data_IF_069175170005
#
_entry.id   IF_069175170005
#
_cell.length_a   1.000
_cell.length_b   1.000
_cell.length_c   1.000
_cell.angle_alpha   90.00
_cell.angle_beta   90.00
_cell.angle_gamma   90.00
#
_symmetry.space_group_name_H-M   'P 1'
#
loop_
_entity.id
_entity.type
_entity.pdbx_description
1 polymer ?
#
# COMPACT_ATOMS: atom_id res chain seq x y z
N UNK A 1 8.33 -9.37 62.71
CA UNK A 1 6.97 -8.72 62.32
C UNK A 1 7.07 -7.80 61.40
N UNK A 2 6.90 -7.77 60.13
CA UNK A 2 7.62 -6.46 59.67
C UNK A 2 6.33 -6.14 58.45
N UNK A 3 5.51 -5.20 58.70
CA UNK A 3 4.42 -4.70 57.72
C UNK A 3 4.26 -4.58 56.09
N UNK A 4 4.32 -5.49 55.26
CA UNK A 4 4.31 -5.00 54.05
C UNK A 4 2.97 -4.45 53.82
N UNK A 5 2.92 -3.00 53.71
CA UNK A 5 2.34 -2.05 52.99
C UNK A 5 1.70 -2.21 51.05
N UNK A 6 0.56 -2.75 51.08
CA UNK A 6 0.19 -2.77 49.25
C UNK A 6 -0.07 -1.54 49.23
N UNK A 7 0.60 -0.95 47.94
CA UNK A 7 0.04 -0.02 47.00
C UNK A 7 -0.88 -0.15 46.16
N UNK A 8 -1.68 0.00 46.15
CA UNK A 8 -3.07 -0.30 44.84
C UNK A 8 -3.03 0.68 43.84
N UNK A 9 -2.42 0.48 43.31
CA UNK A 9 -2.07 1.26 41.71
C UNK A 9 -3.64 1.64 41.10
N UNK A 10 -4.40 2.43 41.37
CA UNK A 10 -5.30 2.52 40.51
C UNK A 10 -5.39 3.26 39.46
N UNK A 11 -5.87 3.06 38.10
CA UNK A 11 -5.06 3.52 36.73
C UNK A 11 -6.86 4.49 36.84
N UNK A 12 -6.19 5.34 35.84
CA UNK A 12 -7.09 6.53 35.84
C UNK A 12 -8.07 6.14 34.77
N UNK A 13 -9.86 6.03 34.86
CA UNK A 13 -10.55 6.21 34.69
C UNK A 13 -10.68 7.15 33.19
N UNK A 14 -10.36 6.31 31.98
CA UNK A 14 -10.81 7.47 30.86
C UNK A 14 -12.25 8.42 30.38
N UNK A 15 -12.32 9.40 30.87
CA UNK A 15 -13.42 9.69 30.51
C UNK A 15 -13.83 9.86 28.82
N UNK A 16 -14.72 9.57 27.95
CA UNK A 16 -14.93 9.46 26.74
C UNK A 16 -15.09 11.10 26.39
N UNK A 17 -14.41 11.50 25.15
CA UNK A 17 -14.66 12.99 24.38
C UNK A 17 -16.27 13.19 23.93
N UNK A 18 -16.71 14.18 25.00
CA UNK A 18 -18.03 14.25 24.03
C UNK A 18 -18.27 14.85 22.96
N UNK A 19 -19.26 14.47 22.11
CA UNK A 19 -19.53 14.89 20.84
C UNK A 19 -19.71 16.43 20.56
N UNK A 20 -18.92 16.92 20.26
CA UNK A 20 -18.54 18.22 19.12
C UNK A 20 -20.39 18.90 18.69
N UNK A 21 -21.13 19.38 18.91
CA UNK A 21 -22.37 20.12 18.15
C UNK A 21 -21.51 20.72 16.93
N UNK A 22 -21.78 20.42 15.73
CA UNK A 22 -21.45 21.19 14.80
C UNK A 22 -22.52 22.28 14.67
N UNK A 23 -21.77 23.65 14.04
CA UNK A 23 -22.49 25.05 13.66
C UNK A 23 -23.91 25.03 13.08
N UNK A 24 -24.60 24.97 13.43
CA UNK A 24 -25.84 25.49 13.03
C UNK A 24 -25.90 26.71 11.42
N UNK A 25 -26.20 25.97 10.69
CA UNK A 25 -26.14 26.74 8.89
C UNK A 25 -27.42 27.53 9.75
N UNK A 26 -27.20 28.88 9.92
CA UNK A 26 -28.29 29.55 9.13
C UNK A 26 -28.28 30.01 7.74
N UNK A 27 -29.17 29.49 7.26
CA UNK A 27 -29.95 29.22 5.63
C UNK A 27 -31.28 30.19 5.23
N UNK A 28 -31.33 31.32 5.26
CA UNK A 28 -32.56 31.96 5.42
C UNK A 28 -32.41 33.18 4.18
N UNK A 29 -31.81 33.12 3.23
CA UNK A 29 -31.30 34.28 1.94
C UNK A 29 -32.73 34.12 1.28
N UNK A 30 -33.60 34.77 0.84
CA UNK A 30 -35.08 34.99 0.34
C UNK A 30 -34.64 36.18 -0.45
N UNK A 31 -35.32 35.76 -1.47
CA UNK A 31 -35.28 36.86 -2.85
C UNK A 31 -36.66 37.25 -3.13
N UNK A 32 -36.95 38.40 -2.98
CA UNK A 32 -38.07 38.91 -3.29
C UNK A 32 -38.47 38.65 -5.02
N UNK A 33 -39.80 37.91 -4.98
CA UNK A 33 -40.23 37.80 -6.69
C UNK A 33 -41.66 38.75 -6.82
N UNK A 34 -40.99 39.81 -7.40
CA UNK A 34 -42.02 41.10 -7.67
C UNK A 34 -43.08 40.56 -8.64
N UNK A 35 -44.22 41.45 -8.44
CA UNK A 35 -45.75 40.69 -9.21
C UNK A 35 -45.72 41.05 -10.43
N UNK A 36 -46.22 40.07 -11.68
CA UNK A 36 -47.23 40.17 -12.23
C UNK A 36 -48.29 39.21 -12.75
N UNK A 37 -49.23 39.58 -13.14
CA UNK A 37 -51.03 38.87 -13.20
C UNK A 37 -51.19 37.94 -14.67
N UNK A 38 -51.51 36.59 -14.05
CA UNK A 38 -52.33 36.55 -15.10
C UNK A 38 -53.18 34.97 -14.48
N UNK A 39 -54.16 35.21 -14.06
CA UNK A 39 -55.58 33.92 -13.44
C UNK A 39 -55.85 32.96 -15.04
N UNK A 40 -55.75 31.55 -14.14
CA UNK A 40 -56.75 30.95 -15.06
C UNK A 40 -56.68 29.66 -14.09
N UNK A 41 -57.61 29.43 -13.77
CA UNK A 41 -58.57 28.41 -13.21
C UNK A 41 -58.65 27.31 -13.72
N UNK A 42 -58.20 26.26 -12.61
CA UNK A 42 -59.02 24.97 -12.63
C UNK A 42 -58.99 24.31 -11.04
N UNK A 43 -59.94 22.94 -11.12
CA UNK A 43 -60.29 23.21 -9.77
C UNK A 43 -59.46 21.66 -8.63
N UNK A 44 -59.69 21.71 -7.96
CA UNK A 44 -59.48 20.68 -6.94
C UNK A 44 -60.10 19.02 -7.63
N UNK A 45 -59.48 18.30 -7.16
CA UNK A 45 -59.57 16.96 -6.48
C UNK A 45 -58.41 16.02 -5.97
N UNK A 46 -58.25 16.27 -4.73
CA UNK A 46 -58.21 14.87 -3.34
C UNK A 46 -57.10 14.11 -4.21
N UNK A 47 -56.46 13.76 -3.60
CA UNK A 47 -56.59 13.46 -1.93
C UNK A 47 -55.28 12.85 -0.61
N UNK A 48 -55.41 13.42 0.56
CA UNK A 48 -54.03 12.87 1.49
C UNK A 48 -53.98 11.75 1.84
N UNK A 49 -52.53 11.36 1.35
CA UNK A 49 -52.17 10.22 1.65
C UNK A 49 -51.45 10.67 2.77
N UNK A 50 -51.94 10.05 4.40
CA UNK A 50 -51.16 10.19 5.24
C UNK A 50 -50.35 8.78 5.41
N UNK A 51 -48.99 9.14 4.71
CA UNK A 51 -47.42 7.88 5.02
C UNK A 51 -47.67 7.35 6.47
N UNK A 52 -48.30 6.62 6.91
CA UNK A 52 -47.64 6.15 7.98
C UNK A 52 -46.45 5.75 8.48
N UNK A 53 -45.91 6.12 9.10
CA UNK A 53 -44.65 5.78 9.69
C UNK A 53 -44.12 4.35 9.45
N UNK A 54 -42.83 4.20 8.90
CA UNK A 54 -42.70 2.60 9.20
C UNK A 54 -42.47 2.60 10.54
N UNK A 55 -43.19 0.81 10.61
CA UNK A 55 -42.94 0.06 12.21
C UNK A 55 -41.50 0.19 12.28
N UNK A 56 -40.69 0.25 13.72
CA UNK A 56 -39.38 0.07 13.83
C UNK A 56 -39.55 -1.43 13.56
N UNK A 57 -38.33 -2.48 13.12
CA UNK A 57 -38.32 -3.96 12.73
C UNK A 57 -37.73 -3.88 14.51
N UNK A 58 -38.43 -4.61 15.31
CA UNK A 58 -38.15 -5.53 16.55
C UNK A 58 -36.59 -6.38 16.34
N UNK A 59 -36.24 -5.89 17.25
CA UNK A 59 -34.55 -6.25 17.05
C UNK A 59 -35.07 -7.77 17.79
N UNK A 60 -35.12 -8.61 17.24
CA UNK A 60 -35.10 -9.84 17.88
C UNK A 60 -33.77 -10.43 17.98
N UNK A 61 -33.12 -11.01 19.22
CA UNK A 61 -32.23 -11.50 19.98
C UNK A 61 -31.37 -12.74 18.75
N UNK A 62 -30.67 -11.76 18.01
CA UNK A 62 -29.70 -12.73 17.53
C UNK A 62 -28.84 -13.75 18.41
N UNK A 63 -29.38 -14.86 18.54
CA UNK A 63 -28.52 -15.79 18.99
C UNK A 63 -27.50 -16.38 18.24
N UNK A 64 -26.42 -16.16 18.61
CA UNK A 64 -25.00 -16.62 17.56
C UNK A 64 -24.89 -17.80 18.18
N UNK A 65 -24.58 -19.19 17.36
CA UNK A 65 -24.21 -20.49 17.65
C UNK A 65 -23.18 -20.25 18.69
N UNK A 66 -23.05 -20.36 19.49
CA UNK A 66 -21.84 -21.01 20.74
C UNK A 66 -20.80 -21.58 20.10
N UNK A 67 -21.20 -22.72 19.35
CA UNK A 67 -20.04 -24.16 19.25
C UNK A 67 -19.20 -23.49 18.65
N UNK A 68 -19.35 -22.64 17.55
CA UNK A 68 -17.49 -22.10 16.81
C UNK A 68 -16.61 -21.89 17.80
N UNK A 69 -17.08 -21.09 18.99
CA UNK A 69 -15.70 -19.73 19.83
C UNK A 69 -15.28 -21.31 20.45
N UNK A 70 -16.05 -22.12 21.32
CA UNK A 70 -15.28 -23.09 21.77
C UNK A 70 -14.30 -24.03 20.91
N UNK A 71 -14.45 -24.37 19.96
CA UNK A 71 -13.79 -24.75 18.54
C UNK A 71 -12.48 -24.02 18.14
N UNK A 72 -12.62 -22.86 17.76
CA UNK A 72 -11.46 -21.61 17.96
C UNK A 72 -10.82 -21.52 18.89
N UNK A 73 -11.27 -21.61 20.20
CA UNK A 73 -10.28 -21.59 21.76
C UNK A 73 -9.41 -22.62 21.52
N UNK A 74 -10.12 -23.99 21.17
CA UNK A 74 -9.12 -25.24 21.32
C UNK A 74 -8.39 -25.46 20.67
N UNK A 75 -8.43 -24.80 19.15
CA UNK A 75 -7.66 -25.14 18.28
C UNK A 75 -6.24 -23.78 18.34
N UNK A 76 -6.61 -22.77 19.17
CA UNK A 76 -5.51 -22.25 19.72
C UNK A 76 -4.78 -22.90 20.99
N UNK A 77 -5.34 -22.97 21.49
CA UNK A 77 -4.57 -24.27 22.61
C UNK A 77 -3.43 -25.20 21.94
N UNK A 78 -3.93 -25.84 20.90
CA UNK A 78 -3.53 -26.78 20.09
C UNK A 78 -2.41 -26.40 19.78
N UNK A 79 -2.57 -25.20 19.01
CA UNK A 79 -0.91 -24.37 18.63
C UNK A 79 0.12 -23.73 19.61
N UNK A 80 -0.47 -23.52 20.18
CA UNK A 80 0.44 -22.73 21.52
C UNK A 80 1.21 -24.25 22.23
N UNK A 81 0.19 -25.28 22.31
CA UNK A 81 1.23 -26.54 22.70
C UNK A 81 2.28 -26.88 21.66
N UNK A 82 1.60 -26.68 20.55
CA UNK A 82 3.00 -27.02 19.64
C UNK A 82 4.30 -26.79 19.35
N UNK A 83 3.79 -25.27 19.58
CA UNK A 83 4.68 -24.22 19.77
C UNK A 83 6.03 -24.66 20.79
N UNK A 84 5.84 -25.05 22.05
CA UNK A 84 6.16 -24.96 23.38
C UNK A 84 6.76 -26.56 23.02
N UNK A 85 6.38 -27.27 22.43
CA UNK A 85 7.14 -28.32 21.63
C UNK A 85 8.73 -28.35 20.66
N UNK A 86 9.67 -27.26 21.61
CA UNK A 86 10.60 -26.91 20.60
C UNK A 86 12.16 -28.02 20.55
N UNK A 87 11.99 -29.18 19.80
CA UNK A 87 12.91 -30.03 19.75
C UNK A 87 14.27 -29.83 20.04
N UNK A 88 14.92 -29.95 21.02
CA UNK A 88 16.22 -29.97 21.35
C UNK A 88 16.90 -30.10 20.89
N UNK A 89 18.08 -28.83 20.59
CA UNK A 89 19.25 -29.14 19.61
C UNK A 89 19.81 -30.92 19.53
N UNK A 90 19.23 -31.27 18.28
CA UNK A 90 20.22 -32.53 17.86
C UNK A 90 21.76 -32.42 18.38
N UNK A 91 22.08 -33.31 18.68
CA UNK A 91 23.72 -33.42 18.79
C UNK A 91 24.34 -33.47 17.80
N UNK A 92 24.90 -32.12 17.10
CA UNK A 92 25.94 -32.31 16.16
C UNK A 92 26.97 -33.51 15.88
N UNK A 93 26.47 -34.10 14.96
CA UNK A 93 27.08 -35.31 13.95
C UNK A 93 28.50 -34.75 13.42
N UNK A 94 29.90 -35.08 13.90
CA UNK A 94 31.00 -34.20 13.90
C UNK A 94 31.26 -34.74 12.23
N UNK A 95 31.37 -33.80 11.40
CA UNK A 95 32.18 -34.23 9.87
C UNK A 95 33.35 -35.19 10.06
N UNK A 96 32.79 -36.38 9.25
CA UNK A 96 34.24 -36.74 8.88
C UNK A 96 35.40 -36.35 8.09
N UNK A 97 36.54 -36.30 8.15
CA UNK A 97 37.42 -35.47 6.90
C UNK A 97 37.61 -36.13 6.03
N UNK A 98 37.64 -35.22 5.23
CA UNK A 98 37.68 -35.91 3.59
C UNK A 98 39.41 -35.97 3.14
N UNK A 99 40.01 -36.85 2.60
CA UNK A 99 41.03 -37.28 1.91
C UNK A 99 41.33 -36.21 0.76
N UNK A 100 42.75 -35.15 1.15
CA UNK A 100 43.75 -34.56 0.32
C UNK A 100 43.77 -35.05 -0.91
N UNK A 101 43.42 -34.05 -1.71
CA UNK A 101 43.73 -34.03 -3.21
C UNK A 101 45.29 -34.14 -3.47
N UNK A 102 46.00 -35.09 -4.39
CA UNK A 102 46.92 -35.33 -4.42
C UNK A 102 47.68 -34.10 -5.77
N UNK A 103 48.61 -33.72 -5.67
CA UNK A 103 49.39 -33.01 -6.22
C UNK A 103 50.01 -33.17 -7.70
N UNK A 104 49.71 -32.73 -8.73
CA UNK A 104 49.74 -33.60 -9.99
C UNK A 104 51.00 -31.87 -10.45
N UNK A 105 51.84 -32.11 -10.95
CA UNK A 105 52.91 -31.47 -11.44
C UNK A 105 52.74 -29.83 -12.66
N UNK A 106 53.35 -28.99 -12.55
CA UNK A 106 53.28 -28.06 -13.34
C UNK A 106 53.76 -28.16 -14.45
N UNK A 107 53.06 -27.64 -15.45
CA UNK A 107 53.43 -28.05 -17.05
C UNK A 107 53.55 -26.51 -17.67
N UNK A 108 54.57 -25.67 -17.76
CA UNK A 108 54.90 -24.55 -18.55
C UNK A 108 54.35 -24.52 -20.22
N UNK A 109 53.94 -23.23 -20.34
CA UNK A 109 54.76 -22.90 -21.65
C UNK A 109 54.55 -20.76 -21.87
N UNK A 110 55.51 -20.36 -21.89
CA UNK A 110 55.94 -20.14 -22.92
C UNK A 110 55.48 -18.57 -23.31
N UNK A 111 56.56 -17.80 -23.42
CA UNK A 111 56.68 -16.40 -24.41
C UNK A 111 55.71 -15.94 -25.84
N UNK A 112 55.71 -14.97 -25.17
CA UNK A 112 55.45 -13.85 -26.00
C UNK A 112 54.33 -13.62 -27.60
N UNK A 113 53.45 -12.33 -27.00
CA UNK A 113 53.94 -11.33 -28.33
C UNK A 113 53.01 -9.91 -27.61
N UNK A 114 53.79 -8.83 -27.86
CA UNK A 114 53.12 -7.37 -27.84
C UNK A 114 52.75 -6.94 -28.83
N UNK A 115 51.19 -6.02 -28.29
CA UNK A 115 50.38 -5.77 -29.61
C UNK A 115 50.35 -3.59 -28.50
N UNK A 116 50.68 -3.16 -29.27
CA UNK A 116 51.14 -1.35 -28.77
C UNK A 116 49.29 -1.19 -28.95
N UNK A 117 48.67 -0.34 -28.48
CA UNK A 117 47.64 0.84 -28.62
C UNK A 117 47.59 1.93 -27.49
N UNK A 118 48.30 3.35 -27.22
CA UNK A 118 47.76 4.13 -27.98
C UNK A 118 47.07 4.83 -27.29
N UNK A 119 47.01 5.92 -25.94
CA UNK A 119 46.31 7.13 -25.75
C UNK A 119 46.66 8.24 -26.69
N UNK A 120 45.33 9.18 -26.57
CA UNK A 120 45.72 10.56 -27.06
C UNK A 120 45.32 11.25 -25.79
N UNK A 121 46.74 12.62 -25.96
CA UNK A 121 47.07 13.54 -25.15
C UNK A 121 45.70 14.42 -25.69
N UNK A 122 45.75 15.34 -24.80
CA UNK A 122 45.38 17.23 -25.37
C UNK A 122 45.94 17.59 -25.51
N UNK A 123 45.63 18.40 -26.77
CA UNK A 123 45.62 20.14 -26.75
C UNK A 123 44.67 21.12 -27.70
N UNK A 124 44.40 22.04 -27.54
CA UNK A 124 43.97 23.30 -28.40
C UNK A 124 42.63 23.30 -27.96
N UNK A 125 42.78 24.39 -26.92
CA UNK A 125 43.58 26.34 -27.77
C UNK A 125 42.54 26.80 -28.59
N UNK A 126 41.36 27.44 -28.77
CA UNK A 126 40.83 28.02 -30.04
C UNK A 126 40.28 29.39 -29.00
N UNK A 127 40.28 30.51 -29.65
CA UNK A 127 40.29 31.60 -28.80
C UNK A 127 39.17 32.54 -29.97
N UNK A 128 38.28 33.52 -29.22
CA UNK A 128 37.39 34.89 -30.14
C UNK A 128 36.55 34.34 -31.02
N UNK A 129 35.12 34.77 -31.01
CA UNK A 129 34.56 36.16 -30.60
C UNK A 129 33.25 36.42 -30.50
N UNK A 130 32.49 37.37 -29.82
CA UNK A 130 31.64 37.26 -29.23
C UNK A 130 30.76 38.10 -30.52
N UNK A 131 29.39 37.45 -31.02
CA UNK A 131 28.57 37.61 -32.13
C UNK A 131 27.09 37.65 -31.47
N UNK A 132 26.82 39.16 -31.04
CA UNK A 132 25.52 39.91 -31.78
C UNK A 132 24.55 39.35 -31.46
N UNK A 133 23.33 39.94 -30.88
CA UNK A 133 21.88 40.15 -30.02
C UNK A 133 21.19 40.26 -31.80
N UNK A 134 20.11 39.16 -32.06
CA UNK A 134 18.90 39.18 -32.90
C UNK A 134 17.67 38.73 -32.16
N UNK A 135 16.99 39.88 -32.20
CA UNK A 135 15.80 40.25 -31.77
C UNK A 135 14.89 39.73 -32.82
N UNK A 136 13.98 38.44 -32.37
CA UNK A 136 13.19 38.15 -33.94
C UNK A 136 11.38 38.24 -32.90
N UNK A 137 11.02 39.39 -33.52
CA UNK A 137 9.86 39.49 -33.41
C UNK A 137 8.73 39.24 -34.85
N UNK A 138 8.04 38.06 -34.85
CA UNK A 138 7.03 37.59 -35.67
C UNK A 138 5.77 36.91 -34.59
N UNK A 139 4.69 37.72 -34.69
CA UNK A 139 3.88 37.70 -35.64
C UNK A 139 2.35 36.65 -35.08
N UNK A 140 1.43 37.12 -34.30
CA UNK A 140 0.35 36.18 -34.30
C UNK A 140 -0.30 36.31 -35.74
N UNK A 141 -0.61 35.12 -36.43
CA UNK A 141 -1.21 34.66 -37.73
C UNK A 141 -2.58 33.94 -37.16
N UNK A 142 -3.57 34.96 -36.87
CA UNK A 142 -5.14 34.59 -36.53
C UNK A 142 -5.43 33.45 -37.96
N UNK A 143 -6.06 32.34 -37.86
CA UNK A 143 -6.46 31.54 -38.77
C UNK A 143 -7.36 30.45 -37.99
N UNK A 144 -8.76 30.86 -38.15
CA UNK A 144 -10.01 30.25 -37.89
C UNK A 144 -9.90 29.57 -39.17
N UNK A 145 -10.38 28.20 -39.11
CA UNK A 145 -11.68 27.54 -39.90
C UNK A 145 -12.91 27.29 -38.91
N UNK A 146 -13.90 27.40 -38.83
CA UNK A 146 -15.06 27.20 -40.04
C UNK A 146 -15.87 25.63 -39.92
N UNK A 147 -17.10 26.17 -39.83
CA UNK A 147 -17.95 25.65 -39.01
C UNK A 147 -18.80 24.11 -40.25
N UNK A 148 -18.63 22.85 -40.09
CA UNK A 148 -19.90 22.25 -40.35
C UNK A 148 -20.38 21.86 -39.31
N UNK A 149 -21.64 21.88 -39.56
CA UNK A 149 -23.21 21.54 -40.62
C UNK A 149 -23.49 20.23 -39.71
N UNK A 150 -24.88 20.37 -39.33
CA UNK A 150 -25.61 19.38 -38.93
C UNK A 150 -26.12 18.47 -39.98
N UNK A 151 -26.03 17.22 -39.82
CA UNK A 151 -27.03 16.25 -40.58
C UNK A 151 -27.66 15.18 -39.64
N UNK A 152 -29.20 15.70 -39.88
CA UNK A 152 -30.45 15.49 -38.96
C UNK A 152 -30.81 14.01 -40.20
N UNK A 153 -30.77 12.75 -39.25
CA UNK A 153 -31.36 11.68 -40.21
C UNK A 153 -31.75 10.82 -38.38
N UNK A 154 -33.14 10.98 -38.71
CA UNK A 154 -34.25 10.43 -39.19
C UNK A 154 -34.37 8.97 -39.30
N UNK A 155 -35.09 8.55 -38.15
CA UNK A 155 -36.23 6.99 -38.17
C UNK A 155 -36.01 6.12 -39.63
N UNK A 156 -35.70 4.99 -39.00
CA UNK A 156 -36.27 3.62 -39.08
C UNK A 156 -36.18 2.76 -38.23
N UNK A 157 -37.35 2.54 -37.71
CA UNK A 157 -38.10 1.58 -36.94
C UNK A 157 -38.38 0.29 -37.69
N UNK A 158 -38.60 -0.63 -37.50
CA UNK A 158 -39.25 -2.09 -38.28
C UNK A 158 -39.54 -2.70 -36.25
N UNK A 159 -40.58 -2.96 -35.98
CA UNK A 159 -41.21 -3.61 -34.74
C UNK A 159 -41.27 -4.64 -35.85
N UNK A 160 -40.95 -6.15 -35.58
CA UNK A 160 -41.71 -7.70 -34.98
C UNK A 160 -40.73 -8.92 -34.76
N UNK A 161 -41.15 -8.98 -33.82
CA UNK A 161 -41.26 -10.41 -32.65
C UNK A 161 -41.26 -11.57 -33.56
N UNK A 162 -41.82 -12.75 -32.82
CA UNK A 162 -40.70 -13.66 -32.20
C UNK A 162 -40.44 -15.05 -32.17
N UNK A 163 -39.18 -15.70 -31.36
CA UNK A 163 -38.97 -16.96 -31.96
C UNK A 163 -38.37 -17.49 -30.35
N UNK A 164 -39.31 -18.26 -29.63
CA UNK A 164 -38.61 -18.98 -28.56
C UNK A 164 -38.16 -20.19 -29.39
N UNK A 165 -37.27 -20.81 -28.39
CA UNK A 165 -37.13 -22.53 -27.97
C UNK A 165 -36.82 -22.63 -26.87
N UNK A 166 -37.67 -23.43 -26.46
CA UNK A 166 -37.70 -24.30 -25.05
C UNK A 166 -36.30 -25.16 -25.21
N UNK A 167 -35.42 -25.11 -24.46
CA UNK A 167 -34.11 -25.97 -24.10
C UNK A 167 -34.43 -26.64 -22.52
N UNK A 168 -35.40 -27.62 -22.93
CA UNK A 168 -35.48 -29.11 -22.33
C UNK A 168 -34.34 -29.30 -21.09
N UNK A 169 -35.20 -29.36 -19.61
CA UNK A 169 -34.45 -30.11 -18.50
C UNK A 169 -34.30 -31.89 -19.01
N UNK A 170 -33.15 -31.58 -18.69
CA UNK A 170 -32.12 -32.92 -18.93
C UNK A 170 -31.91 -33.64 -17.46
N UNK A 171 -32.47 -33.92 -16.47
CA UNK A 171 -31.97 -34.22 -14.98
C UNK A 171 -31.67 -35.36 -15.63
N UNK A 172 -30.36 -35.84 -14.94
CA UNK A 172 -29.91 -36.79 -14.55
C UNK A 172 -28.71 -37.13 -13.56
N UNK A 173 -29.04 -37.60 -12.47
CA UNK A 173 -28.36 -37.84 -11.11
C UNK A 173 -28.13 -39.24 -11.67
N UNK A 174 -26.67 -39.93 -11.29
CA UNK A 174 -26.88 -41.50 -10.84
C UNK A 174 -26.52 -41.18 -9.45
N UNK A 175 -26.80 -41.33 -8.43
CA UNK A 175 -25.74 -42.06 -7.24
C UNK A 175 -25.55 -43.01 -7.23
N UNK A 176 -24.36 -42.75 -6.53
CA UNK A 176 -23.53 -44.10 -6.17
C UNK A 176 -22.45 -43.63 -4.94
N UNK A 177 -22.99 -44.13 -4.05
CA UNK A 177 -22.47 -44.51 -2.50
C UNK A 177 -21.33 -45.68 -2.69
N UNK A 178 -20.39 -45.52 -2.61
CA UNK A 178 -19.72 -46.65 -2.01
C UNK A 178 -19.26 -46.46 -0.26
N UNK A 179 -20.33 -46.91 0.46
CA UNK A 179 -19.39 -47.23 1.56
C UNK A 179 -18.49 -48.51 2.07
N UNK A 180 -17.18 -47.83 2.95
CA UNK A 180 -16.21 -48.73 3.22
C UNK A 180 -15.31 -47.76 4.27
N UNK A 181 -15.56 -47.30 5.17
CA UNK A 181 -15.58 -48.93 6.79
C UNK A 181 -14.03 -49.26 6.46
N UNK A 182 -13.08 -48.47 7.23
CA UNK A 182 -11.89 -49.32 7.61
C UNK A 182 -11.27 -48.78 9.01
N UNK A 183 -11.26 -49.85 10.04
CA UNK A 183 -11.01 -49.64 11.42
C UNK A 183 -10.26 -49.26 11.95
N UNK A 184 -10.24 -48.64 13.52
CA UNK A 184 -9.57 -47.68 13.89
C UNK A 184 -7.67 -48.31 14.18
N UNK A 185 -6.83 -47.56 14.36
CA UNK A 185 -5.66 -47.95 14.33
C UNK A 185 -4.77 -47.58 15.44
N UNK A 186 -4.58 -47.78 16.86
CA UNK A 186 -3.66 -47.69 17.53
C UNK A 186 -3.63 -46.17 18.36
N UNK A 187 -3.98 -46.26 19.50
CA UNK A 187 -3.90 -45.54 20.61
C UNK A 187 -2.41 -45.68 20.99
N UNK A 188 -1.93 -44.79 20.78
CA UNK A 188 -0.23 -45.17 21.69
C UNK A 188 -0.21 -44.54 22.95
N UNK A 189 0.32 -45.61 23.54
CA UNK A 189 0.48 -45.45 25.45
C UNK A 189 1.73 -44.45 25.87
N UNK A 190 1.02 -43.40 26.68
CA UNK A 190 1.51 -42.10 26.96
C UNK A 190 2.79 -42.92 28.33
N UNK A 191 3.92 -42.14 28.00
CA UNK A 191 5.40 -42.61 28.64
C UNK A 191 4.56 -42.09 30.15
N UNK A 192 5.21 -42.42 31.21
CA UNK A 192 5.09 -42.48 32.68
C UNK A 192 5.95 -41.19 32.75
N UNK A 193 5.25 -40.48 34.00
CA UNK A 193 5.34 -39.16 34.60
C UNK A 193 7.27 -39.16 34.99
N UNK A 194 8.49 -38.63 34.67
CA UNK A 194 9.70 -38.82 35.41
C UNK A 194 9.16 -37.37 36.65
N UNK A 195 10.13 -38.16 38.15
CA UNK A 195 10.09 -36.26 38.78
C UNK A 195 10.62 -35.07 38.78
N UNK A 196 10.58 -34.38 38.89
CA UNK A 196 10.87 -32.60 38.80
C UNK A 196 12.20 -32.12 39.35
N UNK A 197 13.01 -32.10 38.87
CA UNK A 197 14.25 -31.60 39.55
C UNK A 197 13.69 -29.98 40.38
N UNK A 198 14.87 -30.07 41.22
CA UNK A 198 14.26 -28.62 42.16
C UNK A 198 15.02 -27.68 42.11
N UNK A 199 14.44 -26.59 42.30
CA UNK A 199 14.23 -24.86 42.47
C UNK A 199 16.03 -24.38 42.59
N UNK A 200 16.41 -24.43 42.16
CA UNK A 200 17.70 -23.39 41.53
C UNK A 200 17.33 -21.82 42.10
N UNK A 201 16.95 -21.20 43.27
CA UNK A 201 17.55 -20.21 43.34
C UNK A 201 18.74 -19.58 43.76
N UNK A 202 19.42 -18.65 42.71
CA UNK A 202 20.68 -17.93 42.89
C UNK A 202 20.46 -16.70 42.49
N UNK A 203 20.14 -15.57 43.43
CA UNK A 203 20.80 -14.59 43.87
C UNK A 203 21.84 -13.15 42.80
N UNK A 204 21.44 -12.42 43.40
CA UNK A 204 21.74 -11.37 43.38
C UNK A 204 23.35 -10.66 42.70
N UNK A 205 22.90 -9.74 41.79
CA UNK A 205 23.98 -8.98 41.47
C UNK A 205 23.20 -7.23 41.88
N UNK A 206 23.61 -7.00 42.66
CA UNK A 206 23.51 -5.78 42.72
C UNK A 206 25.08 -4.55 42.64
N UNK A 207 24.88 -3.37 42.71
CA UNK A 207 26.26 -2.24 42.36
C UNK A 207 25.90 -1.70 40.85
N UNK A 208 25.82 -0.15 40.56
CA UNK A 208 26.65 0.67 41.24
C UNK A 208 24.80 1.55 40.63
N UNK A 209 24.72 2.39 42.24
CA UNK A 209 23.87 3.88 42.38
C UNK A 209 25.42 4.46 42.43
N UNK A 210 26.04 5.61 41.60
CA UNK A 210 27.23 6.88 42.26
C UNK A 210 27.40 7.21 40.47
N UNK A 211 26.80 8.50 40.26
CA UNK A 211 27.13 8.92 39.28
C UNK A 211 26.32 10.17 38.28
N UNK A 212 24.91 10.28 39.41
CA UNK A 212 24.46 11.15 38.62
C UNK A 212 24.04 12.89 39.14
N UNK A 213 25.11 12.39 40.23
CA UNK A 213 24.88 14.39 40.62
C UNK A 213 25.87 15.09 39.94
N UNK A 214 26.45 14.70 39.42
CA UNK A 214 27.95 15.88 39.10
C UNK A 214 27.55 16.69 37.62
N UNK A 215 26.27 15.93 36.99
CA UNK A 215 25.82 16.48 35.40
C UNK A 215 25.30 17.28 35.32
N UNK A 216 24.44 17.97 36.67
CA UNK A 216 23.26 18.69 36.97
C UNK A 216 24.35 19.93 37.59
N UNK A 217 25.70 20.26 37.74
CA UNK A 217 26.27 21.38 38.07
C UNK A 217 27.13 22.07 36.88
N UNK A 218 26.84 21.05 35.55
CA UNK A 218 27.69 21.62 34.83
C UNK A 218 26.94 22.39 34.00
N UNK A 219 25.76 22.24 33.80
CA UNK A 219 24.31 22.93 32.99
C UNK A 219 24.43 24.35 33.29
N UNK A 220 24.00 24.23 35.01
CA UNK A 220 23.67 25.85 35.14
C UNK A 220 24.63 26.64 34.75
N UNK A 221 26.10 26.32 34.66
CA UNK A 221 26.82 27.34 34.34
C UNK A 221 26.79 27.72 32.79
N UNK A 222 26.31 27.78 31.91
CA UNK A 222 26.41 27.93 30.19
C UNK A 222 24.95 28.17 30.17
N UNK A 223 24.40 28.21 30.70
CA UNK A 223 22.85 29.03 30.42
C UNK A 223 22.67 29.96 30.17
N UNK A 224 23.03 31.20 31.15
CA UNK A 224 23.11 32.39 31.66
C UNK A 224 23.33 33.69 30.58
N UNK A 225 23.69 33.25 29.40
CA UNK A 225 24.77 34.26 28.92
C UNK A 225 23.85 34.84 27.24
N UNK A 226 22.91 34.30 26.71
CA UNK A 226 22.19 34.44 25.64
C UNK A 226 20.91 35.09 25.34
N UNK A 227 20.27 35.45 26.38
CA UNK A 227 18.81 35.92 26.41
C UNK A 227 18.85 37.39 26.72
N UNK A 228 20.13 38.30 26.47
CA UNK A 228 19.70 39.43 26.19
C UNK A 228 19.49 40.30 24.83
N UNK A 229 19.30 39.91 23.81
CA UNK A 229 19.86 39.91 22.50
C UNK A 229 18.71 40.01 21.71
N UNK A 230 17.45 39.92 22.15
CA UNK A 230 16.34 39.64 21.04
C UNK A 230 15.39 40.41 21.96
N UNK A 231 15.16 41.99 22.20
CA UNK A 231 14.47 43.16 22.43
C UNK A 231 14.38 43.78 21.58
N UNK A 232 14.72 43.76 20.10
CA UNK A 232 14.52 44.87 19.19
C UNK A 232 14.68 44.24 17.97
N UNK A 233 13.51 44.49 17.40
CA UNK A 233 12.60 44.50 15.74
C UNK A 233 11.26 43.88 15.80
N UNK A 234 10.54 44.42 16.62
CA UNK A 234 9.06 44.35 15.74
C UNK A 234 8.78 44.43 14.18
N UNK A 235 9.86 44.26 13.50
CA UNK A 235 9.39 44.02 11.99
C UNK A 235 8.83 42.55 11.72
N UNK A 236 7.58 42.42 11.63
CA UNK A 236 7.02 41.25 11.19
C UNK A 236 7.88 40.57 9.89
N UNK A 237 8.95 39.61 9.88
CA UNK A 237 9.38 39.51 8.48
C UNK A 237 8.80 39.46 7.54
N UNK A 238 8.94 40.30 6.40
CA UNK A 238 8.22 40.34 5.29
C UNK A 238 8.23 38.68 4.82
N UNK A 239 7.01 38.54 4.06
CA UNK A 239 6.85 36.95 3.91
C UNK A 239 8.17 36.64 2.91
N UNK A 240 9.14 35.86 3.28
CA UNK A 240 10.19 35.53 1.96
C UNK A 240 10.03 34.56 1.53
N UNK A 241 9.45 35.17 0.19
CA UNK A 241 8.91 34.49 -0.97
C UNK A 241 10.03 33.54 -1.71
N UNK A 242 10.31 32.18 -0.41
CA UNK A 242 11.23 31.27 -0.24
C UNK A 242 10.30 30.45 -1.87
N UNK A 243 11.64 30.69 -2.89
CA UNK A 243 11.47 30.30 -4.29
C UNK A 243 10.70 28.52 -3.80
N UNK A 244 9.62 28.19 -4.30
CA UNK A 244 8.98 26.76 -4.04
C UNK A 244 10.03 25.72 -4.53
N UNK A 245 10.46 24.66 -3.94
CA UNK A 245 11.14 24.21 -4.40
C UNK A 245 10.93 23.50 -5.83
N UNK A 246 11.13 23.48 -7.10
CA UNK A 246 10.46 22.72 -7.83
C UNK A 246 10.61 21.28 -7.59
N UNK A 247 9.59 20.81 -7.77
CA UNK A 247 9.44 19.47 -7.45
C UNK A 247 9.98 18.42 -8.86
N UNK A 248 10.60 17.21 -8.78
CA UNK A 248 10.73 16.49 -9.90
C UNK A 248 9.90 16.21 -10.70
N UNK A 249 9.77 16.13 -12.14
CA UNK A 249 8.99 16.18 -12.76
C UNK A 249 8.38 14.78 -12.99
N UNK A 250 7.38 14.68 -12.94
CA UNK A 250 6.15 13.32 -12.77
C UNK A 250 5.60 13.09 -10.91
N UNK A 251 6.35 13.90 -10.01
CA UNK A 251 5.34 14.12 -8.36
C UNK A 251 4.15 14.63 -8.86
N UNK A 252 3.14 13.70 -8.08
CA UNK A 252 1.74 13.84 -7.90
C UNK A 252 1.48 15.70 -7.44
N UNK A 253 0.43 16.22 -7.47
CA UNK A 253 0.16 17.06 -6.77
C UNK A 253 -0.52 17.17 -5.58
N UNK A 254 -0.33 17.69 -4.52
CA UNK A 254 -0.70 18.02 -2.69
C UNK A 254 -1.63 17.05 -2.72
N UNK A 255 -1.81 16.31 -1.56
CA UNK A 255 -3.23 15.84 -1.54
C UNK A 255 -3.56 14.22 -2.39
N UNK A 256 -2.53 13.98 -3.19
CA UNK A 256 -2.36 12.81 -4.02
C UNK A 256 -1.47 11.82 -3.92
N UNK A 257 -1.55 10.89 -4.80
CA UNK A 257 -0.60 9.18 -5.23
C UNK A 257 -0.42 9.48 -6.60
N UNK A 258 0.73 8.69 -7.28
CA UNK A 258 0.88 7.91 -7.84
C UNK A 258 1.86 7.27 -7.80
N UNK A 259 1.20 5.75 -8.20
CA UNK A 259 1.82 4.60 -8.43
C UNK A 259 2.47 4.30 -10.15
N UNK A 260 4.03 3.73 -10.12
CA UNK A 260 3.97 2.84 -11.96
C UNK A 260 4.59 1.97 -11.29
N UNK A 261 4.20 1.07 -11.99
CA UNK A 261 4.16 -0.44 -12.29
C UNK A 261 4.88 -0.78 -13.49
N UNK A 262 5.75 -1.68 -13.55
CA UNK A 262 6.40 -1.86 -14.76
C UNK A 262 6.65 -3.75 -14.28
N UNK A 263 5.98 -4.46 -15.60
CA UNK A 263 6.24 -5.43 -15.53
C UNK A 263 7.55 -6.04 -15.89
N UNK A 264 8.50 -6.95 -15.47
CA UNK A 264 9.77 -7.58 -15.65
C UNK A 264 9.63 -8.98 -17.12
N UNK A 265 10.68 -9.12 -17.45
CA UNK A 265 10.77 -10.16 -18.51
C UNK A 265 10.74 -11.73 -17.65
N UNK A 266 11.41 -11.20 -16.31
CA UNK A 266 10.85 -12.77 -15.49
C UNK A 266 9.73 -12.59 -14.88
N UNK A 267 8.33 -11.63 -14.85
CA UNK A 267 7.45 -11.30 -14.44
C UNK A 267 7.48 -11.21 -12.79
N UNK A 268 8.47 -10.48 -12.25
CA UNK A 268 8.42 -9.52 -11.25
C UNK A 268 8.29 -8.34 -11.56
N UNK A 269 7.78 -7.28 -10.55
CA UNK A 269 7.13 -5.93 -10.54
C UNK A 269 7.98 -5.35 -10.31
N UNK A 270 8.94 -4.16 -10.94
CA UNK A 270 9.95 -2.91 -10.21
C UNK A 270 8.22 -1.70 -10.33
N UNK A 271 8.31 -1.57 -9.10
CA UNK A 271 7.25 -0.10 -8.67
C UNK A 271 7.85 0.79 -7.94
N UNK A 272 7.59 2.32 -8.46
CA UNK A 272 7.73 3.21 -7.57
C UNK A 272 6.36 3.70 -7.76
N UNK A 273 6.44 4.07 -5.63
CA UNK A 273 4.92 4.74 -5.21
C UNK A 273 5.66 6.43 -4.79
N UNK A 274 5.10 7.20 -5.39
CA UNK A 274 4.94 9.10 -5.33
C UNK A 274 3.82 9.02 -4.60
N UNK A 275 3.99 9.86 -2.79
CA UNK A 275 2.47 10.33 -2.17
C UNK A 275 3.16 11.80 -1.61
N UNK A 276 2.11 12.45 -2.04
CA UNK A 276 2.69 13.94 -1.94
C UNK A 276 1.18 14.20 -0.50
N UNK A 277 1.96 14.59 0.29
CA UNK A 277 0.69 14.60 1.49
C UNK A 277 0.19 15.99 1.71
N UNK A 278 -0.42 16.83 2.12
CA UNK A 278 -1.00 18.16 2.84
C UNK A 278 -0.25 18.09 3.89
N UNK A 279 -0.56 17.12 4.76
CA UNK A 279 -0.56 17.08 6.11
C UNK A 279 1.48 16.61 6.43
N UNK A 280 2.78 17.00 7.42
CA UNK A 280 3.51 16.44 7.06
C UNK A 280 3.05 14.67 8.25
N UNK A 281 3.96 13.83 7.61
CA UNK A 281 3.84 12.66 8.20
C UNK A 281 5.10 12.55 9.04
N UNK A 282 5.41 11.48 10.53
CA UNK A 282 6.58 11.18 10.86
C UNK A 282 7.02 10.07 10.85
N UNK A 283 5.96 8.95 9.97
CA UNK A 283 6.11 7.34 9.41
C UNK A 283 5.45 7.30 8.38
N UNK A 284 5.38 6.29 7.76
CA UNK A 284 4.63 5.15 6.79
C UNK A 284 4.64 3.56 7.42
N UNK A 285 3.60 2.80 7.20
CA UNK A 285 3.36 1.86 7.20
C UNK A 285 3.43 1.07 5.63
N UNK A 286 4.14 0.19 5.44
CA UNK A 286 4.21 -0.85 3.94
C UNK A 286 3.51 -2.24 4.23
N UNK A 287 2.58 -2.54 3.53
CA UNK A 287 2.40 -3.79 3.79
C UNK A 287 2.06 -4.67 2.18
N UNK A 288 2.37 -5.88 2.69
CA UNK A 288 1.84 -6.90 1.31
C UNK A 288 0.33 -6.87 1.22
N UNK A 289 -0.47 -6.28 0.48
CA UNK A 289 -2.12 -6.86 0.05
C UNK A 289 -2.01 -8.35 0.40
N UNK A 290 -3.27 -8.71 1.20
CA UNK A 290 -3.99 -10.23 1.29
C UNK A 290 -3.76 -10.74 0.52
N UNK A 291 -2.80 -11.24 -0.31
CA UNK A 291 -2.88 -12.27 -0.85
C UNK A 291 -3.94 -13.54 -1.63
N UNK A 292 -5.27 -13.23 -2.52
CA UNK A 292 -5.98 -14.06 -2.63
C UNK A 292 -5.17 -16.30 -2.45
N UNK A 293 -5.97 -17.16 -2.43
CA UNK A 293 -5.69 -18.20 -2.83
C UNK A 293 -4.41 -17.91 -3.81
N UNK A 294 -3.03 -18.37 -3.47
CA UNK A 294 -1.96 -17.80 -4.58
C UNK A 294 -0.64 -18.34 -4.27
N UNK A 295 0.12 -17.51 -4.80
CA UNK A 295 1.69 -17.63 -4.79
C UNK A 295 1.96 -16.21 -3.80
N UNK A 296 3.10 -16.91 -2.44
CA UNK A 296 3.11 -15.81 -1.73
C UNK A 296 4.05 -14.91 -2.22
N UNK A 297 3.57 -13.89 -2.04
CA UNK A 297 4.19 -11.90 -2.74
C UNK A 297 5.68 -11.73 -2.06
N UNK A 298 6.32 -11.57 -2.46
CA UNK A 298 7.66 -11.16 -1.34
C UNK A 298 7.98 -9.61 -2.16
N UNK A 299 8.45 -8.75 -1.19
CA UNK A 299 9.12 -7.16 -1.29
C UNK A 299 9.95 -6.76 -1.13
N UNK A 300 11.29 -7.28 -2.61
CA UNK A 300 12.57 -6.91 -2.23
C UNK A 300 13.06 -5.86 -2.59
N UNK A 301 14.09 -5.06 -1.95
CA UNK A 301 14.54 -3.86 -2.54
C UNK A 301 14.25 -2.48 -2.46
N UNK A 302 13.39 -3.09 -1.04
CA UNK A 302 12.05 -1.84 -0.66
C UNK A 302 13.21 -0.61 -0.02
N UNK A 303 12.90 0.32 -0.80
CA UNK A 303 13.46 1.96 -0.42
C UNK A 303 12.93 2.76 -0.30
N UNK A 304 12.60 3.38 1.13
CA UNK A 304 11.99 4.55 1.76
C UNK A 304 12.40 6.22 1.35
N UNK A 305 12.05 7.20 0.78
CA UNK A 305 12.55 8.49 1.14
C UNK A 305 11.74 9.28 1.26
N UNK A 306 11.97 10.01 1.96
CA UNK A 306 11.10 11.00 2.67
C UNK A 306 11.43 12.65 2.40
N UNK A 307 11.26 13.31 1.64
CA UNK A 307 11.72 14.78 1.28
C UNK A 307 13.03 14.70 0.72
N UNK A 308 13.49 13.76 0.24
CA UNK A 308 14.86 13.50 -0.32
C UNK A 308 15.53 12.94 1.10
N UNK A 309 15.34 12.66 2.14
CA UNK A 309 16.03 11.77 2.93
C UNK A 309 16.18 10.64 2.91
N UNK A 310 16.63 9.22 3.25
CA UNK A 310 16.79 7.99 3.21
C UNK A 310 15.75 7.69 4.81
N UNK A 311 14.58 6.89 4.93
CA UNK A 311 13.90 6.41 5.69
C UNK A 311 14.51 4.67 6.22
N UNK A 312 14.20 4.77 7.74
CA UNK A 312 14.92 3.79 8.39
C UNK A 312 13.96 2.17 8.11
N UNK A 313 14.10 1.43 7.72
CA UNK A 313 13.44 0.27 7.81
C UNK A 313 14.13 -0.83 6.98
N UNK A 314 13.43 -2.12 6.98
CA UNK A 314 14.13 -3.44 6.07
C UNK A 314 14.08 -3.03 4.76
N UNK A 315 15.17 -3.80 4.19
CA UNK A 315 14.91 -3.68 2.87
C UNK A 315 14.01 -4.63 1.99
N UNK A 316 13.55 -5.73 2.93
CA UNK A 316 13.06 -6.68 2.82
C UNK A 316 11.32 -6.90 3.51
N UNK A 317 10.15 -7.18 2.89
CA UNK A 317 8.53 -7.36 3.38
C UNK A 317 8.41 -8.71 2.83
N UNK A 318 8.97 -9.65 3.86
CA UNK A 318 8.18 -11.43 3.54
C UNK A 318 6.60 -11.32 4.27
N UNK A 319 6.63 -10.70 5.51
CA UNK A 319 5.58 -10.65 6.04
C UNK A 319 4.38 -9.19 6.32
N UNK A 320 3.35 -9.57 6.91
CA UNK A 320 2.34 -8.47 6.89
C UNK A 320 2.48 -6.85 7.18
N UNK A 321 2.86 -6.52 7.54
CA UNK A 321 4.18 -5.11 7.44
C UNK A 321 5.45 -5.03 7.51
N UNK A 322 5.50 -3.40 7.25
CA UNK A 322 6.78 -3.03 7.74
C UNK A 322 6.46 -1.17 8.15
N UNK A 323 7.33 -1.00 9.25
CA UNK A 323 7.44 0.76 9.49
C UNK A 323 8.50 1.37 9.23
N UNK A 324 8.59 2.13 8.27
CA UNK A 324 9.66 3.24 8.10
C UNK A 324 9.32 4.47 8.81
N UNK A 325 10.26 5.37 9.82
CA UNK A 325 10.07 6.16 10.41
C UNK A 325 11.44 7.80 9.68
N UNK A 326 10.67 8.74 10.12
CA UNK A 326 11.06 9.92 9.57
C UNK A 326 11.01 11.21 10.32
N UNK A 327 11.36 12.32 10.17
CA UNK A 327 11.27 13.19 11.81
C UNK A 327 9.77 14.18 11.02
N UNK A 328 9.78 14.50 9.66
CA UNK A 328 8.87 15.00 9.25
C UNK A 328 8.77 15.62 7.85
N UNK A 329 7.62 14.51 6.89
CA UNK A 329 7.82 14.92 5.55
C UNK A 329 6.65 14.88 5.03
N UNK A 330 6.02 15.96 3.58
CA UNK A 330 5.03 15.30 2.68
C UNK A 330 5.37 14.99 1.31
N UNK A 331 6.78 14.60 0.78
CA UNK A 331 7.25 14.23 -0.26
C UNK A 331 7.85 12.17 -0.01
N UNK A 332 6.90 11.34 -0.39
CA UNK A 332 7.18 10.06 0.16
C UNK A 332 7.48 9.43 -1.08
N UNK A 333 8.50 8.80 -1.24
CA UNK A 333 9.16 8.23 -2.45
C UNK A 333 9.30 6.68 -2.23
N UNK A 334 8.58 5.51 -2.02
CA UNK A 334 8.61 3.97 -1.87
C UNK A 334 9.25 3.97 -3.34
N UNK A 335 9.97 2.84 -3.48
CA UNK A 335 10.57 1.92 -4.65
C UNK A 335 11.14 0.25 -3.90
N UNK A 336 10.74 -0.71 -4.98
CA UNK A 336 10.80 -1.66 -4.43
C UNK A 336 10.22 -2.96 -5.75
N UNK A 337 10.91 -4.29 -5.54
CA UNK A 337 10.74 -5.10 -6.52
C UNK A 337 9.41 -6.16 -5.75
N UNK A 338 8.48 -6.61 -6.91
CA UNK A 338 7.70 -7.77 -5.95
C UNK A 338 7.37 -8.96 -7.01
N UNK A 339 8.17 -10.12 -6.37
CA UNK A 339 8.12 -11.21 -6.75
C UNK A 339 6.94 -11.93 -6.74
N UNK A 340 6.65 -13.03 -7.46
CA UNK A 340 5.55 -13.48 -7.17
C UNK A 340 4.08 -13.22 -7.39
N UNK A 341 4.31 -11.98 -7.64
CA UNK A 341 2.95 -10.99 -8.24
C UNK A 341 2.08 -11.40 -9.29
N UNK A 342 2.98 -12.07 -10.32
CA UNK A 342 2.28 -12.28 -11.91
C UNK A 342 2.30 -13.79 -11.80
N UNK A 343 1.08 -14.39 -11.95
CA UNK A 343 0.70 -15.83 -12.11
C UNK A 343 0.50 -15.59 -13.47
N UNK A 344 1.62 -16.24 -14.09
CA UNK A 344 1.94 -17.45 -15.52
C UNK A 344 0.53 -17.88 -16.08
N UNK A 345 0.05 -17.45 -17.47
CA UNK A 345 -0.92 -18.75 -17.96
C UNK A 345 -0.04 -19.84 -18.27
N UNK A 346 -1.21 -20.98 -17.90
CA UNK A 346 -0.16 -22.56 -18.40
C UNK A 346 -1.45 -22.74 -19.54
N UNK A 347 -2.49 -22.05 -20.04
CA UNK A 347 -2.87 -22.06 -21.29
C UNK A 347 -2.66 -21.07 -22.76
N UNK A 348 -1.85 -20.01 -22.46
CA UNK A 348 -1.35 -18.91 -23.20
C UNK A 348 -0.42 -18.45 -22.99
N UNK A 349 0.69 -19.01 -23.94
CA UNK A 349 2.42 -18.92 -23.58
C UNK A 349 2.86 -17.00 -23.29
N UNK A 350 3.35 -16.93 -22.80
CA UNK A 350 3.81 -15.31 -22.50
C UNK A 350 2.96 -14.21 -22.02
N UNK A 351 1.34 -14.68 -21.15
CA UNK A 351 0.53 -14.17 -20.57
C UNK A 351 0.71 -14.53 -19.34
N UNK A 352 0.50 -13.57 -18.85
CA UNK A 352 0.29 -13.47 -16.95
C UNK A 352 -0.81 -12.65 -16.39
N UNK A 353 -1.03 -12.61 -15.22
CA UNK A 353 -2.12 -11.75 -14.56
C UNK A 353 -1.15 -11.26 -13.08
N UNK A 354 -1.20 -10.03 -13.15
CA UNK A 354 -0.70 -9.03 -12.10
C UNK A 354 -1.75 -9.37 -10.85
N UNK A 355 -1.70 -10.08 -10.08
CA UNK A 355 -2.72 -9.91 -9.02
C UNK A 355 -2.72 -9.09 -7.66
N UNK A 356 -1.28 -8.44 -7.99
CA UNK A 356 -0.80 -7.20 -6.90
C UNK A 356 -0.32 -6.50 -7.96
N UNK A 357 -0.56 -5.05 -7.99
CA UNK A 357 0.20 -4.36 -8.60
C UNK A 357 1.04 -2.98 -7.90
N UNK A 358 1.01 -3.56 -6.23
CA UNK A 358 1.13 -2.15 -5.50
C UNK A 358 1.65 -3.09 -4.13
N UNK A 359 2.17 -2.20 -3.23
CA UNK A 359 1.77 -2.62 -1.68
C UNK A 359 0.97 -1.56 -1.34
N UNK A 360 0.26 -2.30 -0.03
CA UNK A 360 -0.30 -0.94 0.66
C UNK A 360 0.29 -0.36 1.66
N UNK A 361 -0.31 1.16 1.66
CA UNK A 361 0.62 1.80 2.42
C UNK A 361 -0.38 2.86 2.82
N UNK A 362 -0.17 3.11 4.26
CA UNK A 362 -0.84 3.87 5.19
C UNK A 362 -1.19 5.29 4.99
N UNK A 363 -0.35 5.40 4.01
CA UNK A 363 -0.06 7.04 3.40
C UNK A 363 -1.46 7.42 2.05
N UNK A 364 -2.38 6.84 2.50
CA UNK A 364 -3.35 6.77 1.47
C UNK A 364 -3.94 8.40 0.66
N UNK A 365 -4.17 8.50 -0.07
CA UNK A 365 -4.34 10.28 -0.45
C UNK A 365 -5.81 9.90 -1.00
N UNK A 366 -6.46 11.28 -1.15
CA UNK A 366 -7.88 10.48 -1.88
C UNK A 366 -7.86 11.00 -3.35
N UNK A 367 -6.86 11.23 -3.62
CA UNK A 367 -6.80 11.03 -5.34
C UNK A 367 -5.46 10.03 -5.46
N UNK A 368 -5.67 8.86 -6.34
CA UNK A 368 -3.99 7.87 -6.39
C UNK A 368 -4.58 7.91 -8.01
N UNK A 369 -3.30 8.06 -8.86
CA UNK A 369 -3.07 7.76 -9.96
C UNK A 369 -2.17 6.32 -10.36
N UNK A 370 -2.71 5.18 -10.96
CA UNK A 370 -1.47 3.80 -10.88
C UNK A 370 -1.67 3.77 -12.51
N UNK A 371 -0.38 3.28 -12.82
CA UNK A 371 0.45 3.44 -14.07
C UNK A 371 0.92 2.28 -14.36
N UNK A 372 0.53 1.04 -15.16
CA UNK A 372 1.17 0.21 -15.45
C UNK A 372 1.43 0.18 -16.73
N UNK A 373 3.11 -0.47 -16.83
CA UNK A 373 3.51 -0.54 -17.96
C UNK A 373 4.13 -2.44 -18.03
N UNK A 374 3.57 -2.86 -19.72
CA UNK A 374 4.37 -3.98 -20.01
C UNK A 374 4.61 -3.99 -20.86
N UNK A 375 5.17 -5.36 -22.17
CA UNK A 375 5.30 -5.31 -23.30
C UNK A 375 3.90 -5.34 -23.70
N UNK A 376 2.64 -5.77 -23.19
CA UNK A 376 1.33 -5.38 -23.54
C UNK A 376 0.48 -5.53 -22.42
N UNK A 377 -0.41 -4.42 -21.89
CA UNK A 377 -1.17 -4.67 -21.05
C UNK A 377 -2.97 -5.05 -21.84
N UNK A 378 -3.50 -5.81 -21.31
CA UNK A 378 -4.47 -6.53 -22.13
C UNK A 378 -5.74 -5.96 -21.53
N UNK A 379 -5.97 -6.40 -20.30
CA UNK A 379 -6.91 -5.03 -19.16
C UNK A 379 -6.47 -5.04 -17.68
N UNK A 380 -7.21 -3.80 -17.79
CA UNK A 380 -7.15 -3.64 -16.15
C UNK A 380 -8.28 -3.73 -15.18
N UNK A 381 -8.46 -4.18 -14.58
CA UNK A 381 -9.60 -4.65 -13.21
C UNK A 381 -9.50 -4.08 -11.90
N UNK A 382 -10.24 -3.07 -11.24
CA UNK A 382 -9.99 -2.38 -9.88
C UNK A 382 -11.32 -2.99 -8.82
N UNK A 383 -11.42 -2.76 -7.64
CA UNK A 383 -11.61 -3.41 -6.73
C UNK A 383 -10.78 -2.75 -5.47
N UNK A 384 -12.24 -1.88 -4.37
CA UNK A 384 -11.85 -1.49 -3.21
C UNK A 384 -11.43 -2.52 -2.30
N UNK A 385 -10.50 -2.22 -1.90
CA UNK A 385 -9.19 -3.21 -0.51
C UNK A 385 -9.90 -4.50 -0.23
N UNK A 386 -11.29 -4.40 0.14
CA UNK A 386 -11.85 -5.16 0.85
C UNK A 386 -13.09 -6.52 -0.08
N UNK A 387 -13.11 -5.67 -1.21
CA UNK A 387 -14.13 -6.31 -2.13
C UNK A 387 -12.90 -7.46 -3.30
N UNK A 388 -14.01 -8.31 -3.00
CA UNK A 388 -13.66 -9.72 -4.23
C UNK A 388 -13.87 -9.55 -5.73
N UNK A 389 -14.87 -8.77 -5.88
CA UNK A 389 -15.36 -8.07 -7.28
C UNK A 389 -14.94 -7.15 -7.98
N UNK A 390 -13.92 -7.95 -9.54
CA UNK A 390 -13.55 -6.82 -10.11
C UNK A 390 -14.53 -6.35 -10.77
N UNK A 391 -14.30 -4.86 -11.22
CA UNK A 391 -14.96 -4.15 -12.42
C UNK A 391 -13.52 -3.79 -13.31
N UNK A 392 -14.06 -3.96 -14.96
CA UNK A 392 -13.08 -3.11 -15.91
C UNK A 392 -12.94 -1.71 -15.48
N UNK A 393 -11.77 -1.10 -15.37
CA UNK A 393 -11.20 0.14 -15.13
C UNK A 393 -10.00 0.56 -16.32
N UNK A 394 -9.80 2.07 -15.94
CA UNK A 394 -8.47 2.60 -16.63
C UNK A 394 -8.78 2.66 -18.12
N UNK A 395 -7.81 3.41 -18.91
CA UNK A 395 -7.62 3.56 -20.37
C UNK A 395 -6.11 3.24 -20.75
N UNK A 396 -6.35 2.79 -21.67
CA UNK A 396 -4.88 2.63 -22.38
C UNK A 396 -4.85 4.29 -22.78
N UNK A 397 -2.94 4.36 -22.79
CA UNK A 397 -2.09 5.49 -22.86
C UNK A 397 -1.56 5.30 -24.47
N UNK A 398 -1.75 4.48 -24.82
CA UNK A 398 -0.91 3.33 -26.23
C UNK A 398 0.88 3.30 -25.30
N UNK A 399 1.41 3.12 -26.36
CA UNK A 399 2.90 1.79 -25.94
C UNK A 399 3.00 0.76 -24.54
N UNK A 400 1.56 0.39 -24.36
CA UNK A 400 1.70 -0.49 -23.51
C UNK A 400 1.83 0.13 -21.96
N UNK A 401 1.00 0.98 -21.96
CA UNK A 401 0.79 1.84 -20.40
C UNK A 401 -0.82 1.72 -20.34
N UNK A 402 -0.79 1.60 -19.25
CA UNK A 402 -2.56 1.88 -19.33
C UNK A 402 -2.44 2.54 -17.79
N UNK A 403 -3.03 3.39 -17.56
CA UNK A 403 -3.21 4.43 -16.15
C UNK A 403 -5.09 4.15 -15.72
N UNK A 404 -5.46 4.02 -14.57
CA UNK A 404 -6.47 4.29 -13.89
C UNK A 404 -6.14 5.53 -12.54
N UNK A 405 -7.15 6.22 -12.59
CA UNK A 405 -7.48 7.16 -11.66
C UNK A 405 -8.15 6.77 -10.64
N UNK A 406 -8.45 6.90 -9.48
CA UNK A 406 -8.90 6.25 -8.13
C UNK A 406 -9.05 7.61 -7.57
N UNK A 407 -10.26 7.39 -6.63
CA UNK A 407 -10.86 8.81 -6.30
C UNK A 407 -11.32 8.46 -5.06
N UNK A 408 -11.44 9.59 -3.93
CA UNK A 408 -12.35 9.17 -3.05
C UNK A 408 -12.20 7.66 -1.99
N UNK A 409 -13.48 6.93 -1.55
CA UNK A 409 -13.32 5.67 -1.15
C UNK A 409 -12.25 4.82 -2.14
N UNK A 410 -12.26 4.55 -3.18
CA UNK A 410 -11.57 4.39 -4.61
C UNK A 410 -9.83 4.52 -4.12
N UNK A 411 -9.71 5.35 -3.50
CA UNK A 411 -8.10 5.88 -3.06
C UNK A 411 -7.62 4.53 -2.82
N UNK A 412 -6.25 3.93 -3.34
CA UNK A 412 -5.71 2.68 -2.34
C UNK A 412 -6.56 1.79 -2.38
N UNK A 413 -7.29 1.62 -3.81
CA UNK A 413 -8.02 0.24 -4.10
C UNK A 413 -6.54 -0.69 -4.85
N UNK A 414 -7.44 -2.03 -4.73
CA UNK A 414 -7.14 -2.64 -5.25
C UNK A 414 -7.10 -3.15 -6.74
N UNK A 415 -5.85 -3.32 -7.55
CA UNK A 415 -5.83 -2.97 -9.40
C UNK A 415 -4.94 -4.48 -9.69
N UNK A 416 -5.92 -5.03 -10.48
CA UNK A 416 -5.06 -6.42 -10.98
C UNK A 416 -5.26 -5.97 -12.73
N UNK A 417 -3.92 -6.48 -13.24
CA UNK A 417 -3.46 -6.14 -15.19
C UNK A 417 -3.73 -7.89 -15.00
N UNK A 418 -4.46 -8.10 -16.63
CA UNK A 418 -3.90 -8.79 -17.65
C UNK A 418 -2.75 -8.12 -18.73
N UNK A 419 -1.45 -9.38 -18.36
CA UNK A 419 -0.65 -8.29 -18.97
C UNK A 419 0.41 -9.97 -19.85
N UNK A 420 0.79 -9.10 -20.85
CA UNK A 420 1.89 -10.13 -21.45
C UNK A 420 3.66 -10.12 -21.14
N UNK A 421 3.93 -10.84 -20.72
CA UNK A 421 5.33 -11.37 -20.39
C UNK A 421 6.08 -12.12 -21.20
N UNK A 422 7.65 -10.76 -20.93
CA UNK A 422 8.72 -11.63 -22.41
C UNK A 422 8.79 -12.70 -22.00
N UNK A 423 8.96 -13.33 -22.66
CA UNK A 423 9.65 -15.12 -22.57
C UNK A 423 11.16 -15.22 -22.62
#
# INVERSE_FOLDING_TARGET
MTKKKQYKKQLPTAVPPQPRRGPDADVDGRPDAGPDASADARPDTRPDARAAAPASPSLLPVQAPEPELEQVREAIRQLVHDLDEDPGPAAAQTPTPAPAPAKGPAKAPAKASATTQAAPARAGSGKAAPGKAATTKAASAKAAPARAASAKAASARPATRPATPSQTAARTAPAARPAARTAPAARPTAPASLPAPPVERERASGRKVAGLALLVLVSAAVGGGVVAWQLGSDDPPAPSDTPAAQLPAGWPEAGASRTLTRVRSDGSLEVTHWIHTEDPLDQVDVSLPEAGEGTAVVATDVQVTADGEAASGPAEITFSRATYVFSSATLIRVTYDLDGAVQRSSSATGRGLATTTALDVSATQPRDVRVIRSAEVLSLSCAPTMATELVPCGTSDGDGEWKVQLTGSEAGGRVVAAVTVPS
#
